data_IF_799669570991
#
_entry.id   IF_799669570991
#
_cell.length_a   1.000
_cell.length_b   1.000
_cell.length_c   1.000
_cell.angle_alpha   90.00
_cell.angle_beta   90.00
_cell.angle_gamma   90.00
#
_symmetry.space_group_name_H-M   'P 1'
#
loop_
_entity.id
_entity.type
_entity.pdbx_description
1 polymer ?
#
# COMPACT_ATOMS: atom_id res chain seq x y z
N UNK A 1 20.31 -8.45 -21.85
CA UNK A 1 21.31 -9.42 -21.19
C UNK A 1 21.46 -8.69 -19.61
N UNK A 2 20.89 -9.64 -18.74
CA UNK A 2 21.83 -9.42 -16.95
C UNK A 2 23.22 -8.42 -17.33
N UNK A 3 23.63 -7.37 -16.56
CA UNK A 3 25.23 -6.70 -16.70
C UNK A 3 24.76 -5.81 -17.35
N UNK A 4 23.87 -6.01 -18.04
CA UNK A 4 24.12 -4.72 -19.19
C UNK A 4 23.82 -3.34 -18.27
N UNK A 5 25.01 -2.46 -18.83
CA UNK A 5 25.12 -1.16 -18.28
C UNK A 5 24.48 0.06 -18.88
N UNK A 6 23.83 1.34 -18.61
CA UNK A 6 24.04 2.16 -18.89
C UNK A 6 23.63 3.26 -18.16
N UNK A 7 23.82 4.64 -18.57
CA UNK A 7 23.54 5.77 -17.70
C UNK A 7 23.11 5.31 -16.08
N UNK A 8 24.26 5.09 -15.29
CA UNK A 8 24.52 4.61 -13.96
C UNK A 8 23.82 3.64 -13.65
N UNK A 9 22.64 3.01 -14.67
CA UNK A 9 21.75 1.95 -14.16
C UNK A 9 22.76 0.25 -14.74
N UNK A 10 22.49 -0.60 -13.85
CA UNK A 10 22.61 -2.07 -14.16
C UNK A 10 21.82 -2.44 -14.30
N UNK A 11 21.27 -3.37 -15.46
CA UNK A 11 19.82 -4.78 -15.99
C UNK A 11 20.46 -6.07 -15.18
N UNK A 12 20.01 -5.76 -13.64
CA UNK A 12 19.82 -7.36 -13.14
C UNK A 12 18.75 -8.21 -13.93
N UNK A 13 17.54 -8.10 -14.32
CA UNK A 13 16.74 -9.28 -14.36
C UNK A 13 16.10 -8.97 -15.75
N UNK A 14 15.82 -9.97 -16.79
CA UNK A 14 14.93 -9.78 -17.87
C UNK A 14 14.05 -11.03 -17.39
N UNK A 15 13.12 -10.90 -17.58
CA UNK A 15 11.73 -11.54 -17.28
C UNK A 15 10.78 -11.26 -18.66
N UNK A 16 9.51 -12.22 -18.51
CA UNK A 16 8.56 -12.15 -19.41
C UNK A 16 6.72 -11.79 -18.79
N UNK A 17 5.99 -11.15 -18.86
CA UNK A 17 4.91 -11.26 -18.46
C UNK A 17 3.84 -11.12 -19.71
N UNK A 18 3.52 -13.00 -19.87
CA UNK A 18 2.86 -13.45 -20.66
C UNK A 18 1.48 -12.83 -20.91
N UNK A 19 0.85 -12.36 -20.36
CA UNK A 19 -0.89 -11.93 -19.79
C UNK A 19 -0.50 -10.25 -20.73
N UNK A 20 0.39 -9.39 -20.64
CA UNK A 20 0.49 -7.79 -21.00
C UNK A 20 1.43 -8.17 -22.29
N UNK A 21 1.74 -9.40 -22.61
CA UNK A 21 2.64 -9.87 -24.04
C UNK A 21 4.00 -8.53 -23.65
N UNK A 22 4.57 -8.83 -22.58
CA UNK A 22 5.82 -7.41 -22.33
C UNK A 22 7.08 -8.40 -21.84
N UNK A 23 7.93 -7.45 -22.05
CA UNK A 23 8.72 -8.24 -21.60
C UNK A 23 8.99 -7.30 -20.26
N UNK A 24 9.54 -7.64 -18.91
CA UNK A 24 9.94 -6.94 -17.94
C UNK A 24 11.60 -6.68 -17.59
N UNK A 25 11.96 -5.60 -17.57
CA UNK A 25 13.67 -5.37 -17.27
C UNK A 25 13.43 -4.85 -15.75
N UNK A 26 14.49 -5.37 -14.63
CA UNK A 26 14.55 -4.67 -13.49
C UNK A 26 16.25 -4.11 -13.06
N UNK A 27 16.82 -3.12 -13.52
CA UNK A 27 17.54 -1.83 -13.32
C UNK A 27 18.10 -2.01 -11.91
N UNK A 28 19.22 -1.35 -11.29
CA UNK A 28 19.69 -0.83 -9.97
C UNK A 28 20.47 0.46 -10.22
N UNK A 29 20.23 1.57 -9.88
CA UNK A 29 21.41 2.11 -10.18
C UNK A 29 22.66 2.87 -9.19
N UNK A 30 23.54 2.65 -10.17
CA UNK A 30 24.76 1.80 -8.94
C UNK A 30 25.11 3.47 -7.58
N UNK A 31 25.15 4.22 -8.32
CA UNK A 31 25.56 5.29 -6.93
C UNK A 31 24.22 5.58 -6.25
N UNK A 32 23.38 5.66 -6.75
CA UNK A 32 22.22 6.25 -5.58
C UNK A 32 20.97 4.65 -4.79
N UNK A 33 21.35 3.61 -5.55
CA UNK A 33 20.77 2.40 -5.35
C UNK A 33 19.11 2.44 -5.48
N UNK A 34 18.66 3.27 -6.17
CA UNK A 34 17.40 3.34 -6.70
C UNK A 34 17.16 2.04 -7.44
N UNK A 35 15.98 1.64 -7.75
CA UNK A 35 15.36 0.43 -7.76
C UNK A 35 14.44 1.14 -9.06
N UNK A 36 14.61 0.45 -10.26
CA UNK A 36 13.71 0.31 -11.55
C UNK A 36 13.12 -0.60 -12.20
N UNK A 37 12.05 -0.81 -12.26
CA UNK A 37 11.35 -2.02 -12.67
C UNK A 37 10.30 -1.17 -14.31
N UNK A 38 10.92 -1.84 -15.39
CA UNK A 38 10.24 -1.70 -16.41
C UNK A 38 9.10 -2.53 -17.18
N UNK A 39 8.39 -2.32 -17.15
CA UNK A 39 7.40 -3.29 -18.05
C UNK A 39 7.23 -3.10 -19.50
N UNK A 40 7.65 -3.42 -20.46
CA UNK A 40 7.82 -3.18 -22.09
C UNK A 40 6.81 -3.95 -22.61
N UNK A 41 6.06 -3.07 -23.06
CA UNK A 41 5.32 -3.49 -24.39
C UNK A 41 5.27 -2.21 -25.36
N UNK A 42 3.94 -2.81 -26.35
CA UNK A 42 3.26 -1.98 -27.44
C UNK A 42 2.80 -1.15 -27.38
N UNK A 43 1.82 -0.68 -25.93
CA UNK A 43 1.03 -0.04 -25.34
C UNK A 43 1.57 1.54 -25.67
N UNK A 44 0.91 2.52 -26.30
CA UNK A 44 1.32 3.59 -26.55
C UNK A 44 0.78 4.20 -25.12
N UNK A 45 0.08 4.37 -24.11
CA UNK A 45 -0.22 4.92 -22.88
C UNK A 45 0.64 4.66 -21.93
N UNK A 46 1.86 5.31 -22.40
CA UNK A 46 2.78 5.08 -20.90
C UNK A 46 2.79 5.35 -19.95
N UNK A 47 3.20 4.95 -18.73
CA UNK A 47 3.35 5.54 -17.37
C UNK A 47 4.88 5.40 -16.67
N UNK A 48 4.76 6.06 -16.39
CA UNK A 48 5.85 6.34 -15.01
C UNK A 48 5.53 6.58 -13.69
N UNK A 49 5.87 5.85 -12.40
CA UNK A 49 5.82 5.91 -11.31
C UNK A 49 6.60 6.04 -10.62
N UNK A 50 7.08 7.03 -9.42
CA UNK A 50 8.16 6.59 -8.20
C UNK A 50 7.27 6.17 -6.66
N UNK A 51 7.60 4.80 -6.25
CA UNK A 51 6.95 4.77 -5.30
C UNK A 51 8.18 4.89 -3.69
N UNK A 52 8.23 5.03 -2.84
CA UNK A 52 8.96 5.51 -1.52
C UNK A 52 8.10 4.59 -0.27
N UNK A 53 8.94 3.49 0.37
CA UNK A 53 8.62 2.61 1.29
C UNK A 53 8.47 3.31 2.58
N UNK A 54 7.04 3.83 2.82
CA UNK A 54 6.80 4.74 3.93
C UNK A 54 5.82 4.24 4.66
N UNK A 55 6.61 3.00 5.99
CA UNK A 55 5.46 2.74 7.13
C UNK A 55 4.93 3.36 7.70
N UNK A 56 3.41 3.31 8.03
CA UNK A 56 3.01 4.44 9.19
C UNK A 56 3.86 4.29 10.28
N UNK A 57 4.37 5.11 11.00
CA UNK A 57 5.14 5.08 12.61
C UNK A 57 4.31 5.01 13.61
N UNK A 58 3.31 5.82 13.06
CA UNK A 58 2.38 6.22 14.41
C UNK A 58 0.52 6.46 13.56
N UNK A 59 -0.09 6.92 13.94
CA UNK A 59 -1.39 7.01 14.09
C UNK A 59 -2.01 8.70 13.14
N UNK A 60 -1.21 9.48 12.90
CA UNK A 60 -0.67 10.46 12.75
C UNK A 60 -1.41 11.07 11.28
N UNK A 61 -1.39 9.84 10.50
CA UNK A 61 -1.72 10.59 9.12
C UNK A 61 0.23 11.48 8.50
N UNK A 62 0.59 11.29 9.19
CA UNK A 62 1.42 11.98 8.31
C UNK A 62 2.54 11.96 7.20
N UNK A 63 2.04 10.38 6.81
CA UNK A 63 2.66 9.86 5.38
C UNK A 63 1.68 10.79 4.15
N UNK A 64 -0.10 10.68 4.63
CA UNK A 64 -0.70 11.25 3.51
C UNK A 64 -0.33 12.63 3.55
N UNK A 65 -1.27 13.32 4.56
CA UNK A 65 -0.68 15.05 4.75
C UNK A 65 0.70 15.45 3.81
N UNK A 66 2.07 14.28 4.04
CA UNK A 66 2.85 15.06 2.82
C UNK A 66 2.70 14.11 1.96
N UNK A 67 2.03 13.41 1.44
CA UNK A 67 1.54 13.25 0.26
C UNK A 67 0.79 14.17 -0.73
N UNK A 68 -0.02 14.95 0.28
CA UNK A 68 -0.42 16.13 -0.60
C UNK A 68 -0.06 17.07 -0.78
N UNK A 69 0.93 17.50 0.40
CA UNK A 69 1.99 18.74 0.86
C UNK A 69 3.22 18.55 -0.12
N UNK A 70 3.63 17.94 -0.67
CA UNK A 70 4.79 17.23 -1.87
C UNK A 70 4.69 17.76 -3.45
N UNK A 71 3.36 18.00 -3.80
CA UNK A 71 3.25 18.03 -4.95
C UNK A 71 2.54 19.66 -5.13
N UNK A 72 2.44 20.35 -4.00
CA UNK A 72 2.49 21.43 -3.91
C UNK A 72 3.66 22.33 -4.75
N UNK A 73 4.48 22.48 -4.34
CA UNK A 73 5.58 22.76 -4.99
C UNK A 73 7.23 22.88 -4.94
N UNK A 74 7.74 22.88 -5.83
CA UNK A 74 9.36 22.70 -5.70
C UNK A 74 10.31 23.73 -6.00
N UNK A 75 11.42 23.22 -5.55
CA UNK A 75 12.44 24.80 -5.92
C UNK A 75 12.58 24.88 -7.72
N UNK A 76 12.74 23.92 -8.59
CA UNK A 76 12.65 23.59 -9.81
C UNK A 76 10.97 24.26 -10.82
N UNK A 77 10.32 23.92 -9.90
CA UNK A 77 8.61 24.41 -10.07
C UNK A 77 8.27 25.05 -9.23
N UNK A 78 8.56 26.43 -8.36
CA UNK A 78 7.49 27.24 -7.76
C UNK A 78 6.35 26.97 -8.51
N UNK A 79 4.99 26.97 -7.21
CA UNK A 79 3.90 26.96 -7.68
C UNK A 79 2.99 27.04 -6.50
N UNK A 80 1.91 27.62 -6.57
CA UNK A 80 0.88 27.72 -5.71
C UNK A 80 0.15 26.07 -5.51
N UNK A 81 0.49 25.54 -6.37
CA UNK A 81 -0.43 24.05 -6.15
C UNK A 81 0.04 23.00 -7.48
N UNK A 82 1.18 22.35 -7.86
CA UNK A 82 1.67 21.85 -8.74
C UNK A 82 0.88 20.43 -9.56
N UNK A 83 -0.25 19.91 -8.57
CA UNK A 83 -0.90 19.01 -8.80
C UNK A 83 -1.67 19.19 -9.76
N UNK A 84 -2.96 20.32 -9.35
CA UNK A 84 -3.98 21.33 -10.05
C UNK A 84 -3.26 21.60 -11.11
N UNK A 85 -2.36 22.54 -10.96
CA UNK A 85 -1.40 22.52 -12.50
C UNK A 85 -0.86 22.01 -13.61
N UNK A 86 -0.89 20.69 -12.96
CA UNK A 86 -0.54 19.22 -14.20
C UNK A 86 -1.83 18.66 -14.75
N UNK A 87 -2.67 18.22 -13.78
CA UNK A 87 -4.32 18.13 -14.27
C UNK A 87 -4.73 18.96 -14.99
N UNK A 88 -4.28 20.56 -15.08
CA UNK A 88 -5.04 21.56 -15.93
C UNK A 88 -4.36 21.76 -17.44
N UNK A 89 -2.92 21.56 -17.35
CA UNK A 89 -2.41 21.73 -18.38
C UNK A 89 -1.20 21.13 -19.31
N UNK A 90 -1.48 19.79 -18.88
CA UNK A 90 -0.66 18.71 -19.29
C UNK A 90 -1.75 17.72 -20.62
N UNK A 91 -0.76 16.86 -21.37
CA UNK A 91 -1.31 16.14 -21.84
C UNK A 91 -1.23 14.90 -21.48
N UNK A 92 -2.12 14.52 -19.93
CA UNK A 92 -1.63 13.48 -19.76
C UNK A 92 -3.20 12.28 -19.64
N UNK A 93 -2.70 11.15 -19.25
CA UNK A 93 -4.54 10.06 -19.44
C UNK A 93 -4.65 9.71 -17.94
N UNK A 94 -3.80 10.05 -16.90
CA UNK A 94 -3.65 9.84 -15.52
C UNK A 94 -2.79 10.71 -14.96
N UNK A 95 -2.81 11.27 -13.49
CA UNK A 95 -2.41 12.05 -12.76
C UNK A 95 -2.77 11.76 -11.72
N UNK A 96 -2.27 11.58 -10.49
CA UNK A 96 -2.29 11.25 -8.72
C UNK A 96 -0.97 10.90 -7.83
N UNK A 97 -1.88 10.60 -6.72
CA UNK A 97 -0.58 10.43 -5.95
C UNK A 97 -1.17 8.81 -4.89
N UNK A 98 -0.50 8.28 -4.22
CA UNK A 98 -1.47 7.36 -3.26
C UNK A 98 -0.60 7.17 -2.59
N UNK A 99 -1.32 6.99 -0.78
CA UNK A 99 -0.59 6.65 0.41
C UNK A 99 -1.16 5.53 0.96
N UNK A 100 -0.54 4.19 0.48
CA UNK A 100 -0.91 2.98 1.03
C UNK A 100 -0.36 2.61 2.65
N UNK A 101 -0.26 1.61 2.96
CA UNK A 101 -0.26 1.39 4.29
C UNK A 101 1.74 1.26 4.40
N UNK A 102 2.14 0.29 3.44
CA UNK A 102 3.76 0.30 3.42
C UNK A 102 4.19 1.47 2.71
N UNK A 103 3.96 2.05 1.78
CA UNK A 103 4.02 2.83 0.68
C UNK A 103 3.18 4.07 0.08
N UNK A 104 4.05 5.20 -0.03
CA UNK A 104 3.18 5.86 -1.34
C UNK A 104 3.83 5.92 -2.44
N UNK A 105 3.12 6.49 -3.33
CA UNK A 105 3.20 6.10 -5.07
C UNK A 105 2.58 7.10 -5.47
N UNK A 106 3.47 7.40 -6.65
CA UNK A 106 3.03 9.06 -7.70
C UNK A 106 3.06 8.55 -9.78
N UNK A 107 2.03 7.97 -9.45
CA UNK A 107 2.27 7.74 -11.23
C UNK A 107 1.88 8.53 -11.85
N UNK A 108 2.33 8.50 -12.84
CA UNK A 108 1.36 9.61 -13.93
C UNK A 108 1.51 8.95 -15.47
N UNK A 109 0.63 9.47 -16.24
CA UNK A 109 0.74 8.44 -17.46
C UNK A 109 0.38 9.43 -18.80
N UNK A 110 0.64 9.16 -19.96
CA UNK A 110 0.24 9.87 -20.82
C UNK A 110 0.67 9.22 -22.79
N UNK A 111 -0.13 9.19 -23.48
CA UNK A 111 -0.10 8.81 -24.73
C UNK A 111 0.95 9.70 -24.79
N UNK A 112 1.80 10.70 -24.84
CA UNK A 112 3.01 11.41 -25.54
C UNK A 112 4.05 11.41 -24.48
N UNK A 113 5.04 10.67 -25.08
CA UNK A 113 6.54 10.49 -24.29
C UNK A 113 6.98 11.78 -23.73
N UNK A 114 7.05 12.74 -24.52
CA UNK A 114 7.69 13.82 -24.33
C UNK A 114 6.80 15.04 -23.01
N UNK A 115 5.35 14.16 -22.63
CA UNK A 115 4.34 15.03 -21.75
C UNK A 115 4.69 14.12 -20.67
N UNK A 116 5.15 12.12 -21.03
CA UNK A 116 5.35 12.13 -19.85
C UNK A 116 6.68 12.63 -18.99
N UNK A 117 7.87 12.32 -19.47
CA UNK A 117 9.05 13.11 -19.05
C UNK A 117 8.74 14.19 -18.63
N UNK A 118 8.69 15.12 -19.22
CA UNK A 118 7.87 16.14 -18.22
C UNK A 118 7.24 16.25 -17.23
N UNK A 119 5.80 15.36 -17.24
CA UNK A 119 5.27 15.04 -15.61
C UNK A 119 6.28 14.19 -14.77
N UNK A 120 7.04 13.19 -15.23
CA UNK A 120 7.83 12.88 -14.14
C UNK A 120 9.37 13.80 -14.04
N UNK A 121 9.05 14.78 -14.53
CA UNK A 121 10.32 15.84 -14.04
C UNK A 121 9.64 16.19 -13.19
N UNK A 122 8.65 16.71 -13.20
CA UNK A 122 8.19 17.62 -12.13
C UNK A 122 8.14 16.76 -10.82
N UNK A 123 7.37 15.68 -10.62
CA UNK A 123 7.11 14.52 -9.93
C UNK A 123 8.70 14.49 -9.12
N UNK A 124 9.33 14.31 -9.85
CA UNK A 124 10.84 13.80 -9.42
C UNK A 124 11.18 15.05 -8.28
N UNK A 125 11.07 16.30 -9.38
CA UNK A 125 11.57 17.72 -8.50
C UNK A 125 10.98 17.82 -6.83
N UNK A 126 9.68 17.82 -7.29
CA UNK A 126 8.76 17.33 -5.92
C UNK A 126 9.58 16.59 -4.90
N UNK A 127 10.06 15.86 -5.28
CA UNK A 127 10.32 14.52 -4.44
C UNK A 127 11.83 14.55 -3.41
N UNK A 128 12.64 15.12 -4.67
CA UNK A 128 13.96 16.17 -4.50
C UNK A 128 14.01 17.31 -3.50
N UNK A 129 13.48 18.40 -3.97
CA UNK A 129 13.16 19.74 -3.33
C UNK A 129 12.36 20.46 -3.17
N UNK A 130 10.94 19.45 -1.91
CA UNK A 130 9.97 20.23 -1.93
C UNK A 130 9.56 21.49 -1.58
N UNK A 131 8.73 22.20 -1.63
CA UNK A 131 8.45 23.55 -1.83
C UNK A 131 7.89 23.48 0.06
N UNK A 132 7.01 22.72 0.59
CA UNK A 132 7.44 22.75 1.73
C UNK A 132 8.44 22.44 3.19
N UNK A 133 9.10 22.60 2.63
CA UNK A 133 10.82 22.87 3.00
C UNK A 133 11.40 24.10 3.60
N UNK A 134 10.28 25.40 2.37
CA UNK A 134 10.59 26.68 2.66
C UNK A 134 9.74 27.44 3.15
N UNK A 135 8.33 26.31 2.97
CA UNK A 135 6.88 27.36 3.03
C UNK A 135 6.26 26.34 3.57
N UNK A 136 5.93 26.14 5.15
CA UNK A 136 5.45 25.59 5.93
C UNK A 136 3.94 25.22 6.10
N UNK A 137 3.16 26.76 5.19
CA UNK A 137 1.88 27.09 4.67
C UNK A 137 1.65 25.67 3.56
N UNK A 138 2.30 25.06 3.22
CA UNK A 138 1.74 23.92 2.19
C UNK A 138 1.70 23.00 3.18
N UNK A 139 2.26 22.26 4.64
CA UNK A 139 1.64 21.71 5.07
C UNK A 139 0.23 22.07 6.06
N UNK A 140 0.18 23.52 6.44
CA UNK A 140 -0.85 24.16 7.47
C UNK A 140 -2.23 24.13 6.23
N UNK A 141 -1.88 24.08 5.05
CA UNK A 141 -2.83 24.07 3.98
C UNK A 141 -3.78 22.55 4.11
N UNK A 142 -2.77 21.32 4.31
CA UNK A 142 -3.35 19.97 3.84
C UNK A 142 -3.48 19.32 4.85
N UNK A 143 -2.91 19.26 6.15
CA UNK A 143 -3.27 18.34 7.63
C UNK A 143 -4.52 19.31 8.74
N UNK A 144 -4.28 19.97 9.08
CA UNK A 144 -4.81 21.11 10.02
C UNK A 144 -4.44 22.35 10.57
N UNK A 145 -5.68 23.17 10.28
CA UNK A 145 -5.27 24.70 10.83
C UNK A 145 -6.96 24.80 11.48
N UNK A 146 -6.56 26.07 12.48
CA UNK A 146 -7.88 26.35 13.13
C UNK A 146 -7.87 28.09 11.47
N UNK A 147 -9.53 28.01 11.45
CA UNK A 147 -9.71 28.87 10.42
C UNK A 147 -11.25 29.39 11.17
N UNK A 148 -11.56 30.93 10.72
CA UNK A 148 -12.17 31.40 11.03
C UNK A 148 -12.79 32.61 9.73
N UNK A 149 -14.00 32.37 9.26
CA UNK A 149 -14.39 33.05 8.27
C UNK A 149 -14.56 34.36 8.59
N UNK A 150 -15.27 34.76 9.58
CA UNK A 150 -15.37 36.06 9.74
C UNK A 150 -15.18 36.54 11.62
N UNK A 151 -14.92 37.79 12.01
CA UNK A 151 -14.74 37.90 13.13
C UNK A 151 -16.11 37.70 14.11
N UNK A 152 -16.73 37.25 13.69
CA UNK A 152 -18.24 36.54 14.40
C UNK A 152 -18.58 34.87 13.98
N UNK A 153 -17.78 34.46 13.54
CA UNK A 153 -17.65 33.11 13.08
C UNK A 153 -17.32 32.55 14.11
N UNK A 154 -17.64 31.19 14.35
CA UNK A 154 -17.26 30.29 15.81
C UNK A 154 -15.56 29.75 14.79
N UNK A 155 -14.50 29.75 15.74
CA UNK A 155 -13.28 28.83 15.22
C UNK A 155 -13.65 27.51 14.90
N UNK A 156 -13.31 26.95 13.39
CA UNK A 156 -13.05 25.82 13.04
C UNK A 156 -11.98 24.78 13.09
N UNK A 157 -11.69 24.14 12.92
CA UNK A 157 -10.68 22.75 11.79
C UNK A 157 -11.03 23.00 10.79
N UNK A 158 -10.23 23.10 9.80
CA UNK A 158 -9.64 23.03 8.59
C UNK A 158 -8.31 22.13 8.03
N UNK A 159 -8.49 21.78 7.10
CA UNK A 159 -7.39 20.99 6.35
C UNK A 159 -7.68 19.95 5.32
N UNK A 160 -7.33 19.53 3.96
CA UNK A 160 -7.83 19.21 2.91
C UNK A 160 -7.97 17.34 3.97
N UNK A 161 -6.65 16.53 4.31
CA UNK A 161 -6.45 15.39 4.95
C UNK A 161 -7.52 15.24 5.92
N UNK A 162 -7.45 16.66 7.20
CA UNK A 162 -8.16 16.07 8.17
C UNK A 162 -9.74 16.08 7.63
N UNK A 163 -10.46 16.96 6.67
CA UNK A 163 -11.80 17.03 5.97
C UNK A 163 -12.09 15.30 5.57
N UNK A 164 -10.98 14.92 4.80
CA UNK A 164 -11.01 13.70 3.96
C UNK A 164 -11.26 12.57 4.79
N UNK A 165 -10.67 12.42 5.87
CA UNK A 165 -10.26 11.14 7.39
C UNK A 165 -11.77 12.10 8.03
N UNK A 166 -12.25 12.97 8.20
CA UNK A 166 -13.59 13.61 9.05
C UNK A 166 -14.70 12.90 8.00
N UNK A 167 -14.56 12.97 6.81
CA UNK A 167 -15.85 12.43 5.99
C UNK A 167 -15.79 10.80 5.82
N UNK A 168 -15.01 10.36 6.31
CA UNK A 168 -14.20 8.46 6.70
C UNK A 168 -15.04 7.88 7.79
N UNK A 169 -15.37 9.41 8.63
CA UNK A 169 -15.31 8.91 10.32
C UNK A 169 -16.37 7.52 10.88
N UNK A 170 -17.61 7.85 9.16
CA UNK A 170 -18.48 6.52 9.65
C UNK A 170 -18.46 5.32 8.28
N UNK A 171 -17.31 4.98 7.93
CA UNK A 171 -16.56 4.07 7.15
C UNK A 171 -16.16 2.72 8.00
N UNK A 172 -17.28 1.89 8.18
CA UNK A 172 -16.98 0.63 9.23
C UNK A 172 -16.28 -0.41 8.27
N UNK A 173 -16.24 0.09 7.04
CA UNK A 173 -14.92 -0.88 6.47
C UNK A 173 -13.05 -0.79 6.67
N UNK A 174 -13.12 0.57 6.43
CA UNK A 174 -11.62 1.28 7.08
C UNK A 174 -11.37 0.73 8.37
N UNK A 175 -12.91 1.38 9.89
CA UNK A 175 -12.73 1.10 11.27
C UNK A 175 -12.64 -0.42 11.29
N UNK A 176 -12.98 -1.87 10.96
CA UNK A 176 -12.63 -2.84 10.91
C UNK A 176 -11.04 -3.16 10.34
N UNK A 177 -10.63 -2.86 9.24
CA UNK A 177 -9.29 -2.78 8.24
C UNK A 177 -8.55 -2.25 9.82
N UNK A 178 -8.52 -1.22 10.77
CA UNK A 178 -7.75 -0.95 11.71
C UNK A 178 -8.12 -1.91 12.69
N UNK A 179 -8.87 -2.65 13.17
CA UNK A 179 -9.00 -3.24 14.23
C UNK A 179 -8.35 -4.27 13.97
N UNK A 180 -8.21 -5.40 13.07
CA UNK A 180 -7.97 -6.39 12.04
C UNK A 180 -6.03 -6.02 12.33
N UNK A 181 -5.28 -5.01 11.97
CA UNK A 181 -4.34 -4.70 11.82
C UNK A 181 -3.25 -4.55 13.30
N UNK A 182 -4.40 -3.81 14.67
CA UNK A 182 -4.02 -3.56 15.70
C UNK A 182 -4.42 -5.21 16.53
N UNK A 183 -5.49 -6.11 16.05
CA UNK A 183 -5.60 -7.52 16.68
C UNK A 183 -4.76 -8.26 16.09
N UNK A 184 -3.78 -8.27 14.81
CA UNK A 184 -2.77 -9.00 14.48
C UNK A 184 -1.67 -8.65 14.74
N UNK A 185 -1.23 -7.16 15.26
CA UNK A 185 -0.04 -6.89 15.20
C UNK A 185 -0.01 -6.17 16.47
N UNK A 186 -0.27 -6.10 17.64
CA UNK A 186 -0.14 -5.16 18.84
C UNK A 186 1.26 -4.84 19.16
N UNK A 187 1.21 -3.78 18.70
CA UNK A 187 2.16 -2.50 19.24
C UNK A 187 3.71 -2.89 18.49
N UNK A 188 2.93 -2.97 17.50
CA UNK A 188 3.79 -2.96 16.32
C UNK A 188 3.62 -1.97 15.41
N UNK A 189 4.45 -1.19 14.41
CA UNK A 189 4.22 -0.33 13.36
C UNK A 189 3.12 -0.90 11.84
N UNK A 190 3.02 -2.14 11.94
CA UNK A 190 2.41 -2.86 10.98
C UNK A 190 0.86 -2.83 11.68
N UNK A 191 0.38 -2.03 12.89
CA UNK A 191 -0.63 -2.14 13.51
C UNK A 191 -1.20 -0.48 13.06
N UNK A 192 -0.89 0.28 12.10
CA UNK A 192 -0.67 1.23 12.07
C UNK A 192 -1.72 1.42 10.94
N UNK A 193 -2.39 2.65 10.52
CA UNK A 193 -2.81 2.63 9.13
C UNK A 193 -3.25 4.44 9.27
N UNK A 194 -3.49 4.41 7.58
CA UNK A 194 -3.84 5.99 7.15
C UNK A 194 -5.76 6.45 7.37
N UNK A 195 -5.78 7.29 7.69
CA UNK A 195 -6.82 8.15 8.11
C UNK A 195 -7.27 7.92 9.15
N UNK A 196 -6.73 8.92 10.11
CA UNK A 196 -6.69 9.09 11.21
C UNK A 196 -6.47 10.73 11.81
N UNK A 197 -5.94 11.50 11.08
CA UNK A 197 -5.93 12.36 11.48
C UNK A 197 -6.80 13.39 11.81
N UNK A 198 -7.98 13.30 11.64
CA UNK A 198 -9.25 13.98 12.82
C UNK A 198 -9.24 13.56 13.96
N UNK A 199 -8.71 12.30 14.31
CA UNK A 199 -8.21 12.06 15.41
C UNK A 199 -6.96 12.48 16.06
N UNK A 200 -5.93 12.67 15.34
CA UNK A 200 -4.72 12.75 16.53
C UNK A 200 -4.22 13.61 15.67
N UNK A 201 -4.91 14.89 15.22
CA UNK A 201 -4.21 16.03 14.61
C UNK A 201 -3.67 16.99 15.62
N UNK A 202 -3.68 16.59 16.83
CA UNK A 202 -2.36 17.88 17.51
C UNK A 202 -1.43 17.34 17.94
N UNK A 203 -1.12 15.51 17.39
CA UNK A 203 0.18 15.06 17.26
C UNK A 203 0.90 15.20 16.08
N UNK A 204 0.25 15.52 14.93
CA UNK A 204 0.09 15.93 13.54
C UNK A 204 0.99 17.25 13.49
N UNK A 205 2.57 17.07 13.62
CA UNK A 205 3.01 18.60 13.29
C UNK A 205 4.10 18.35 12.07
N UNK A 206 4.50 20.14 11.69
CA UNK A 206 5.43 19.79 10.39
C UNK A 206 6.63 19.64 10.84
N UNK A 207 6.97 19.28 12.26
CA UNK A 207 8.44 19.16 12.29
C UNK A 207 8.98 17.38 11.71
N UNK A 208 7.54 16.60 12.91
CA UNK A 208 7.25 15.06 12.66
C UNK A 208 7.45 14.88 11.21
N UNK A 209 6.63 15.62 10.08
CA UNK A 209 6.46 15.31 8.78
C UNK A 209 7.85 15.61 8.16
N UNK A 210 8.38 16.27 8.08
CA UNK A 210 9.74 16.86 7.97
C UNK A 210 10.30 15.67 8.63
N UNK A 211 10.70 14.97 9.40
CA UNK A 211 11.48 13.57 9.87
C UNK A 211 11.08 12.26 8.99
N UNK A 212 9.99 12.18 8.96
CA UNK A 212 9.55 11.49 7.78
C UNK A 212 9.93 11.59 6.69
N UNK A 213 10.01 12.80 6.07
CA UNK A 213 10.41 12.72 4.95
C UNK A 213 12.33 12.74 4.65
N UNK A 214 12.75 13.54 5.31
CA UNK A 214 14.12 13.00 5.38
C UNK A 214 14.41 11.59 5.37
N UNK A 215 13.51 11.00 6.46
CA UNK A 215 13.78 9.63 6.59
C UNK A 215 13.87 8.44 5.65
N UNK A 216 12.46 8.94 4.19
CA UNK A 216 11.80 7.98 3.91
C UNK A 216 12.16 8.46 2.17
N UNK A 217 12.10 10.05 2.16
CA UNK A 217 12.22 9.90 0.37
C UNK A 217 13.63 10.26 0.00
N UNK A 218 14.35 8.97 -0.48
CA UNK A 218 15.56 8.72 -0.44
C UNK A 218 15.67 8.12 -1.95
N UNK A 219 16.68 8.48 -2.54
CA UNK A 219 16.49 7.42 -3.82
C UNK A 219 16.73 5.75 -3.58
N UNK A 220 17.54 5.58 -2.61
CA UNK A 220 17.98 4.07 -1.75
C UNK A 220 16.85 3.73 -1.78
N UNK A 221 15.60 4.21 -1.26
CA UNK A 221 14.08 3.94 -0.87
C UNK A 221 13.33 4.03 -2.12
N UNK A 222 13.61 3.94 -2.87
CA UNK A 222 12.34 4.37 -3.90
C UNK A 222 12.52 3.00 -5.14
N UNK A 223 11.60 2.64 -5.08
CA UNK A 223 10.99 2.02 -7.12
C UNK A 223 10.75 2.67 -7.56
N UNK A 224 10.86 3.01 -8.91
CA UNK A 224 10.62 3.40 -9.92
C UNK A 224 10.06 2.07 -11.05
N UNK A 225 8.72 3.11 -11.50
CA UNK A 225 8.10 1.55 -12.52
C UNK A 225 7.77 2.72 -13.77
N UNK A 226 8.89 2.09 -15.37
CA UNK A 226 8.23 2.45 -16.34
C UNK A 226 7.36 1.33 -16.94
N UNK A 227 6.10 1.97 -17.93
CA UNK A 227 5.08 1.49 -18.31
C UNK A 227 5.73 1.72 -19.99
N UNK A 228 5.17 0.40 -20.81
CA UNK A 228 4.64 0.94 -22.32
C UNK A 228 5.47 1.02 -23.38
N UNK A 229 5.54 1.44 -24.97
CA UNK A 229 6.41 1.61 -25.36
C UNK A 229 6.96 3.20 -25.35
N UNK A 230 8.16 3.27 -24.71
CA UNK A 230 8.81 4.24 -24.56
C UNK A 230 10.44 4.12 -24.98
N UNK A 231 11.06 4.92 -25.26
CA UNK A 231 13.02 5.43 -25.41
C UNK A 231 13.30 5.47 -23.30
N UNK A 232 13.19 4.05 -23.24
CA UNK A 232 13.83 3.89 -21.87
C UNK A 232 15.73 4.40 -22.04
N UNK A 233 16.18 4.38 -22.83
CA UNK A 233 17.72 4.58 -22.55
C UNK A 233 17.31 6.06 -22.63
N UNK A 234 16.52 6.89 -23.09
CA UNK A 234 16.57 8.28 -22.64
C UNK A 234 15.96 8.41 -21.71
N UNK A 235 14.89 8.08 -21.20
CA UNK A 235 14.29 7.40 -19.69
C UNK A 235 15.56 7.82 -18.74
N UNK A 236 16.34 6.56 -18.58
CA UNK A 236 17.48 6.09 -17.97
C UNK A 236 18.58 7.03 -18.04
N UNK A 237 19.01 8.03 -19.01
CA UNK A 237 19.79 8.73 -19.17
C UNK A 237 19.05 10.12 -18.60
N UNK A 238 17.73 10.37 -18.45
CA UNK A 238 17.18 11.92 -18.08
C UNK A 238 17.43 11.50 -16.52
N UNK A 239 16.84 10.39 -15.77
CA UNK A 239 17.25 10.16 -14.35
C UNK A 239 18.11 10.03 -13.75
N UNK A 240 19.26 9.62 -14.39
CA UNK A 240 21.04 9.78 -13.91
C UNK A 240 21.49 11.17 -13.36
N UNK A 241 21.07 11.50 -15.12
CA UNK A 241 21.81 12.88 -15.31
C UNK A 241 21.05 14.15 -14.36
N UNK A 242 19.49 13.93 -14.22
CA UNK A 242 18.93 15.26 -13.24
C UNK A 242 18.93 14.76 -11.95
N UNK A 243 18.61 13.29 -11.46
CA UNK A 243 18.55 13.53 -10.50
C UNK A 243 19.44 12.26 -9.49
N UNK A 244 19.92 11.27 -9.72
CA UNK A 244 19.85 10.84 -9.41
C UNK A 244 22.21 9.97 -9.52
N UNK A 245 22.91 11.25 -10.38
CA UNK A 245 23.72 11.13 -10.20
C UNK A 245 24.73 11.70 -9.06
N UNK A 246 24.25 12.62 -8.73
CA UNK A 246 24.88 13.02 -7.08
C UNK A 246 24.09 12.55 -5.88
N UNK A 247 23.46 11.97 -5.94
CA UNK A 247 22.71 11.07 -5.23
C UNK A 247 23.58 9.83 -4.32
N UNK A 248 23.58 9.86 -3.50
CA UNK A 248 24.37 8.48 -2.32
C UNK A 248 23.47 7.71 -1.65
N UNK A 249 23.82 6.31 -1.65
CA UNK A 249 23.39 5.39 -0.46
C UNK A 249 23.50 5.90 1.00
N UNK A 250 22.45 6.71 1.79
CA UNK A 250 22.55 6.75 2.59
C UNK A 250 22.61 5.20 3.78
N UNK A 251 21.96 3.90 3.49
CA UNK A 251 21.96 3.26 4.04
C UNK A 251 22.48 1.81 3.55
N UNK A 252 22.67 1.14 4.45
CA UNK A 252 22.84 -0.43 3.80
C UNK A 252 21.37 -1.24 3.54
N UNK A 253 21.50 -2.30 2.01
CA UNK A 253 19.80 -3.07 1.91
C UNK A 253 19.07 -3.24 3.00
N UNK A 254 19.23 -3.20 4.02
CA UNK A 254 18.06 -3.42 5.18
C UNK A 254 16.89 -3.25 5.29
N UNK A 255 16.68 -1.57 4.51
CA UNK A 255 15.26 -0.63 4.63
C UNK A 255 14.95 -0.62 3.84
N UNK A 256 15.54 -1.33 2.44
CA UNK A 256 14.99 -0.51 1.07
C UNK A 256 14.28 -1.91 0.18
N UNK A 257 13.64 -1.69 -0.74
CA UNK A 257 12.70 -2.15 -1.49
C UNK A 257 14.23 -3.74 -1.70
N UNK A 258 13.57 -4.73 -1.91
CA UNK A 258 14.45 -5.97 -2.38
C UNK A 258 13.69 -6.82 -2.61
N UNK A 259 13.92 -7.14 -3.99
CA UNK A 259 13.49 -8.36 -5.44
C UNK A 259 14.05 -9.20 -4.98
N UNK A 260 13.87 -9.98 -3.94
CA UNK A 260 14.80 -11.25 -3.64
C UNK A 260 13.86 -12.30 -4.51
N UNK A 261 14.71 -13.02 -5.68
CA UNK A 261 14.48 -14.00 -6.10
C UNK A 261 14.25 -15.19 -5.43
N UNK A 262 13.15 -16.07 -4.75
CA UNK A 262 13.18 -17.33 -4.32
C UNK A 262 13.95 -18.09 -4.12
N UNK A 263 14.82 -17.54 -2.74
CA UNK A 263 15.74 -18.23 -1.90
C UNK A 263 15.98 -17.62 -0.74
N UNK A 264 15.07 -18.16 0.31
CA UNK A 264 14.41 -18.33 1.33
C UNK A 264 15.68 -19.02 2.60
N UNK A 265 16.73 -18.63 3.06
CA UNK A 265 17.85 -19.24 3.89
C UNK A 265 18.74 -17.94 4.74
N UNK A 266 18.46 -17.00 4.38
CA UNK A 266 19.77 -15.99 5.00
C UNK A 266 18.65 -14.69 6.34
N UNK A 267 17.55 -14.83 6.43
CA UNK A 267 16.75 -13.98 7.14
C UNK A 267 16.74 -14.31 8.79
N UNK A 268 17.03 -15.30 8.55
CA UNK A 268 16.84 -15.58 10.44
C UNK A 268 18.05 -14.90 11.17
N UNK A 269 18.95 -14.36 10.94
CA UNK A 269 19.90 -14.31 12.31
C UNK A 269 20.48 -12.90 12.24
N UNK A 270 19.57 -11.94 11.48
CA UNK A 270 19.69 -9.97 11.74
C UNK A 270 18.28 -9.80 12.50
N UNK A 271 17.47 -10.24 12.83
CA UNK A 271 16.20 -10.01 13.67
C UNK A 271 16.31 -9.53 14.54
N UNK A 272 17.43 -10.43 15.54
CA UNK A 272 17.81 -10.80 16.86
C UNK A 272 18.39 -9.53 17.51
N UNK A 273 18.99 -8.53 16.70
CA UNK A 273 19.40 -7.53 17.44
C UNK A 273 18.93 -5.90 17.55
N UNK A 274 17.27 -6.23 17.84
CA UNK A 274 16.57 -5.10 18.14
C UNK A 274 15.75 -5.42 18.89
N UNK A 275 15.84 -5.15 20.29
CA UNK A 275 15.79 -5.80 21.84
C UNK A 275 14.19 -5.38 22.07
N UNK A 276 13.02 -6.29 21.18
CA UNK A 276 11.93 -6.56 21.71
C UNK A 276 11.62 -8.23 21.79
N UNK A 277 11.80 -8.59 22.50
CA UNK A 277 11.74 -10.03 23.13
C UNK A 277 10.66 -9.90 24.22
N UNK A 278 9.46 -10.09 23.85
CA UNK A 278 8.48 -10.70 24.38
C UNK A 278 7.58 -10.80 23.89
N UNK A 279 6.87 -12.24 23.49
CA UNK A 279 5.71 -12.19 22.98
C UNK A 279 5.63 -12.91 21.47
N UNK A 280 6.78 -13.01 21.00
CA UNK A 280 6.82 -13.94 19.62
C UNK A 280 7.67 -15.66 20.28
N UNK A 281 6.08 -16.57 19.70
CA UNK A 281 6.58 -17.48 19.56
C UNK A 281 6.60 -17.63 18.43
N UNK A 282 8.46 -18.59 18.05
CA UNK A 282 8.95 -18.44 16.81
C UNK A 282 7.82 -20.33 16.27
N UNK A 283 7.68 -20.18 15.33
CA UNK A 283 7.82 -21.51 14.16
C UNK A 283 6.54 -21.33 12.93
N UNK A 284 7.35 -21.11 12.09
CA UNK A 284 6.40 -21.67 10.44
C UNK A 284 6.60 -22.44 10.45
N UNK A 285 7.46 -23.72 10.63
CA UNK A 285 7.36 -25.12 10.46
C UNK A 285 6.05 -26.11 10.63
N UNK A 286 5.09 -25.30 10.95
CA UNK A 286 3.72 -25.97 11.07
C UNK A 286 2.86 -26.37 9.50
N UNK A 287 3.19 -25.00 8.81
CA UNK A 287 2.73 -25.75 7.36
C UNK A 287 3.30 -26.49 6.57
N UNK A 288 4.25 -26.83 6.74
CA UNK A 288 4.81 -28.37 5.46
C UNK A 288 4.58 -29.70 6.07
N UNK A 289 4.23 -29.10 7.48
CA UNK A 289 3.22 -30.76 8.31
C UNK A 289 2.09 -30.80 8.71
N UNK A 290 1.42 -29.84 8.27
CA UNK A 290 -0.16 -30.24 8.45
C UNK A 290 -0.45 -29.65 9.96
N UNK A 291 0.17 -28.57 10.17
CA UNK A 291 0.17 -27.65 10.95
C UNK A 291 -1.32 -26.46 11.67
N UNK A 292 -1.84 -27.11 12.49
CA UNK A 292 -3.02 -26.35 12.75
C UNK A 292 -3.07 -24.95 12.56
N UNK A 293 -4.00 -24.10 11.92
CA UNK A 293 -4.36 -23.07 11.38
C UNK A 293 -4.82 -22.15 12.83
N UNK A 294 -3.54 -21.58 13.57
CA UNK A 294 -4.16 -20.70 14.56
C UNK A 294 -4.67 -19.54 13.82
N UNK A 295 -5.97 -19.30 14.74
CA UNK A 295 -7.08 -18.36 14.40
C UNK A 295 -6.58 -16.98 15.77
N UNK A 296 -5.92 -15.83 15.37
CA UNK A 296 -5.90 -15.18 16.80
C UNK A 296 -7.51 -14.67 16.69
N UNK A 297 -7.94 -14.67 17.87
CA UNK A 297 -9.55 -13.62 18.10
C UNK A 297 -9.15 -12.92 19.18
N UNK A 298 -9.06 -11.98 18.58
CA UNK A 298 -9.08 -10.60 18.94
C UNK A 298 -10.15 -9.80 19.34
N UNK A 299 -11.13 -9.96 20.33
CA UNK A 299 -12.40 -8.20 20.33
C UNK A 299 -11.87 -7.24 20.59
N UNK A 300 -11.37 -6.45 19.56
CA UNK A 300 -11.35 -4.95 20.35
C UNK A 300 -12.43 -4.17 20.28
N UNK A 301 -12.70 -4.10 21.17
CA UNK A 301 -14.02 -2.84 21.18
C UNK A 301 -13.59 -1.70 19.96
N UNK A 302 -14.68 -1.61 19.23
CA UNK A 302 -14.62 -0.72 18.49
C UNK A 302 -15.39 0.78 19.29
N UNK A 303 -14.43 1.62 19.02
CA UNK A 303 -15.17 2.95 20.17
C UNK A 303 -16.11 3.54 19.78
N UNK A 304 -17.27 3.51 20.99
CA UNK A 304 -18.75 3.00 20.24
C UNK A 304 -18.93 4.36 19.22
N UNK A 305 -19.66 4.13 18.14
CA UNK A 305 -20.02 4.51 17.02
C UNK A 305 -21.49 4.91 17.28
N UNK A 306 -21.38 6.48 17.38
CA UNK A 306 -22.38 7.28 17.70
C UNK A 306 -23.44 7.29 16.44
N UNK A 307 -23.90 6.59 16.17
CA UNK A 307 -24.92 7.14 15.05
C UNK A 307 -26.50 5.77 15.37
N UNK A 308 -26.91 5.93 14.69
CA UNK A 308 -28.28 4.62 14.66
C UNK A 308 -27.73 3.99 14.15
N UNK A 309 -27.20 3.06 15.27
CA UNK A 309 -26.45 1.30 15.16
C UNK A 309 -28.03 0.65 14.44
N UNK A 310 -28.21 0.52 13.16
CA UNK A 310 -29.29 -0.49 12.98
C UNK A 310 -28.20 -2.07 13.49
N UNK A 311 -29.63 -3.14 13.69
CA UNK A 311 -29.01 -4.09 14.22
C UNK A 311 -28.05 -4.92 13.35
N UNK A 312 -28.04 -4.38 12.04
CA UNK A 312 -27.58 -5.06 10.83
C UNK A 312 -26.02 -4.07 10.31
N UNK A 313 -25.45 -3.45 10.81
CA UNK A 313 -24.53 -2.38 10.84
C UNK A 313 -23.19 -3.00 11.10
N UNK A 314 -22.71 -3.97 11.42
CA UNK A 314 -21.80 -4.64 11.59
C UNK A 314 -20.88 -5.21 10.94
N UNK A 315 -19.65 -4.90 11.14
CA UNK A 315 -18.35 -5.99 9.96
C UNK A 315 -17.55 -6.82 10.84
N UNK A 316 -17.60 -7.87 10.68
CA UNK A 316 -17.58 -8.97 11.42
C UNK A 316 -15.93 -9.69 10.95
N UNK A 317 -14.69 -9.56 10.84
CA UNK A 317 -13.69 -10.15 10.12
C UNK A 317 -13.14 -11.06 11.18
N UNK A 318 -12.37 -12.17 10.50
CA UNK A 318 -11.37 -13.31 11.03
C UNK A 318 -9.95 -13.09 10.24
N UNK A 319 -9.17 -12.83 10.92
CA UNK A 319 -7.65 -12.58 9.90
C UNK A 319 -6.69 -13.74 11.02
N UNK A 320 -5.94 -13.86 10.00
CA UNK A 320 -4.67 -15.08 9.68
C UNK A 320 -2.98 -14.26 9.28
N UNK A 321 -2.54 -13.86 10.28
CA UNK A 321 -0.99 -13.68 10.10
C UNK A 321 -0.77 -14.36 9.11
N UNK A 322 -0.02 -13.74 7.52
CA UNK A 322 0.70 -14.20 6.76
C UNK A 322 2.15 -14.10 6.75
N UNK A 323 2.51 -13.46 7.91
CA UNK A 323 4.01 -12.82 8.08
C UNK A 323 5.04 -13.90 7.52
N UNK A 324 6.05 -13.74 7.04
CA UNK A 324 7.14 -14.69 6.44
C UNK A 324 6.56 -15.98 5.33
N UNK A 325 5.34 -16.07 5.14
CA UNK A 325 4.90 -16.57 4.13
C UNK A 325 5.95 -16.25 2.46
N UNK A 326 6.30 -17.16 1.66
CA UNK A 326 6.94 -16.38 0.49
C UNK A 326 5.67 -15.65 -0.57
N UNK A 327 6.20 -15.04 -0.99
CA UNK A 327 5.28 -13.78 -2.33
C UNK A 327 5.06 -15.19 -3.21
N UNK A 328 5.44 -15.66 -3.58
CA UNK A 328 4.43 -16.89 -4.76
C UNK A 328 3.27 -17.89 -3.45
N UNK A 329 3.61 -18.15 -2.59
CA UNK A 329 2.35 -18.86 -1.64
C UNK A 329 1.24 -17.71 -1.25
N UNK A 330 1.83 -16.58 -0.81
CA UNK A 330 0.88 -15.10 -0.68
C UNK A 330 -0.02 -15.03 -2.30
N UNK A 331 0.62 -14.98 -3.15
CA UNK A 331 -0.57 -15.16 -4.69
C UNK A 331 -0.92 -16.13 -5.17
N UNK A 332 -0.81 -17.52 -4.19
CA UNK A 332 -1.85 -18.63 -4.57
C UNK A 332 -2.64 -18.80 -3.66
N UNK A 333 -2.76 -18.16 -2.29
CA UNK A 333 -3.84 -17.41 -1.24
C UNK A 333 -5.01 -16.34 -1.61
N UNK A 334 -4.02 -15.37 -2.67
CA UNK A 334 -5.00 -14.88 -3.13
C UNK A 334 -5.68 -15.51 -4.38
N UNK A 335 -5.64 -16.19 -4.69
CA UNK A 335 -6.13 -16.56 -6.37
C UNK A 335 -7.09 -17.70 -5.18
N UNK A 336 -6.62 -18.38 -4.04
CA UNK A 336 -7.84 -19.46 -3.84
C UNK A 336 -8.61 -18.07 -3.05
N UNK A 337 -8.77 -17.36 -2.07
CA UNK A 337 -9.48 -16.98 -1.64
C UNK A 337 -10.67 -15.79 -2.99
N UNK A 338 -10.03 -15.28 -3.73
CA UNK A 338 -10.61 -15.26 -4.72
C UNK A 338 -11.99 -16.10 -5.36
N UNK A 339 -11.41 -17.78 -5.51
CA UNK A 339 -11.91 -18.80 -5.93
C UNK A 339 -13.26 -18.99 -4.61
N UNK A 340 -12.75 -18.70 -3.29
CA UNK A 340 -14.02 -18.73 -2.47
C UNK A 340 -15.13 -17.68 -2.98
N UNK A 341 -14.86 -16.73 -2.71
CA UNK A 341 -15.79 -15.59 -3.61
C UNK A 341 -16.58 -15.82 -4.53
N UNK A 342 -16.17 -17.02 -5.79
CA UNK A 342 -17.39 -17.32 -6.73
C UNK A 342 -18.35 -17.84 -6.72
N UNK A 343 -19.72 -17.82 -6.94
CA UNK A 343 -20.74 -18.41 -6.91
C UNK A 343 -20.77 -20.06 -7.58
N UNK A 344 -21.08 -20.47 -6.28
CA UNK A 344 -20.96 -22.26 -6.11
C UNK A 344 -19.71 -22.64 -5.69
N UNK A 345 -18.73 -21.71 -5.03
CA UNK A 345 -18.44 -22.33 -4.17
C UNK A 345 -18.45 -22.78 -2.95
N UNK A 346 -17.44 -23.88 -2.09
CA UNK A 346 -18.35 -24.32 -0.91
C UNK A 346 -18.45 -23.29 0.03
N UNK A 347 -17.89 -22.01 0.39
CA UNK A 347 -17.55 -21.03 1.04
C UNK A 347 -19.05 -20.64 1.11
N UNK A 348 -19.43 -19.91 -0.70
CA UNK A 348 -21.08 -19.27 -0.84
C UNK A 348 -21.66 -20.56 -0.46
N UNK A 349 -22.01 -21.40 -0.79
CA UNK A 349 -22.56 -23.03 -0.42
C UNK A 349 -22.82 -22.72 1.00
N UNK A 350 -21.74 -23.08 1.96
CA UNK A 350 -22.04 -22.96 3.39
C UNK A 350 -22.55 -21.63 4.43
N UNK A 351 -22.39 -20.37 3.41
CA UNK A 351 -23.28 -19.13 3.98
C UNK A 351 -24.49 -19.28 3.86
N UNK A 352 -24.84 -19.66 2.41
CA UNK A 352 -26.08 -20.08 2.45
C UNK A 352 -26.85 -20.97 2.87
N UNK A 353 -26.01 -21.66 3.54
CA UNK A 353 -26.70 -23.29 4.47
C UNK A 353 -26.67 -22.64 5.98
N UNK A 354 -25.95 -21.95 6.10
CA UNK A 354 -26.05 -21.24 7.69
C UNK A 354 -27.06 -20.03 7.74
N UNK A 355 -27.55 -19.64 6.53
CA UNK A 355 -28.76 -18.80 6.80
C UNK A 355 -28.37 -17.30 6.81
N UNK A 356 -26.55 -16.69 6.39
CA UNK A 356 -25.75 -16.07 6.10
C UNK A 356 -26.34 -15.13 4.86
N UNK A 357 -27.18 -14.51 5.03
CA UNK A 357 -27.59 -13.65 3.81
C UNK A 357 -26.83 -11.80 3.69
N UNK A 358 -25.92 -11.74 4.14
CA UNK A 358 -25.04 -10.46 4.25
C UNK A 358 -23.96 -10.45 3.25
N UNK A 359 -23.57 -9.69 2.92
CA UNK A 359 -21.82 -9.22 2.28
C UNK A 359 -21.24 -9.73 2.78
N UNK A 360 -20.58 -11.13 2.30
CA UNK A 360 -19.41 -11.91 3.03
C UNK A 360 -18.09 -12.16 2.03
N UNK A 361 -16.75 -11.96 1.90
CA UNK A 361 -15.87 -12.04 1.09
C UNK A 361 -14.58 -12.81 1.78
N UNK A 362 -13.49 -13.18 1.45
CA UNK A 362 -12.37 -13.57 1.73
C UNK A 362 -11.21 -13.13 0.97
N UNK A 363 -10.27 -12.88 1.21
CA UNK A 363 -9.37 -11.46 0.76
C UNK A 363 -8.11 -12.52 1.10
N UNK A 364 -6.78 -11.80 0.62
CA UNK A 364 -5.24 -11.44 0.84
C UNK A 364 -4.95 -9.99 0.94
N UNK A 365 -4.47 -9.58 2.16
CA UNK A 365 -4.02 -7.92 2.45
C UNK A 365 -2.63 -8.49 2.00
N UNK A 366 -2.27 -8.20 0.91
CA UNK A 366 -0.50 -7.79 0.38
C UNK A 366 -0.25 -6.33 0.17
N UNK A 367 -0.85 -5.60 0.50
CA UNK A 367 -0.88 -3.93 0.57
C UNK A 367 -0.85 -3.70 1.93
N UNK A 368 -0.68 -4.77 3.06
CA UNK A 368 -0.42 -4.13 4.38
C UNK A 368 1.12 -4.21 4.42
N UNK A 369 1.89 -3.33 5.56
CA UNK A 369 3.02 -3.89 5.94
C UNK A 369 3.26 -5.11 6.29
N UNK A 370 2.50 -6.08 6.60
CA UNK A 370 2.50 -7.38 6.97
C UNK A 370 1.06 -7.96 6.19
N UNK A 371 1.10 -8.98 5.29
CA UNK A 371 0.61 -9.76 4.86
C UNK A 371 -0.15 -10.42 5.91
N UNK A 372 -1.70 -10.73 5.51
CA UNK A 372 -2.90 -11.10 6.35
C UNK A 372 -3.39 -11.53 5.42
N UNK A 373 -4.36 -13.08 5.44
CA UNK A 373 -5.91 -13.17 4.79
C UNK A 373 -6.86 -12.85 5.95
N UNK A 374 -7.59 -12.47 5.28
CA UNK A 374 -9.49 -12.51 6.10
C UNK A 374 -10.61 -12.68 5.53
N UNK A 375 -11.24 -13.36 6.34
CA UNK A 375 -12.82 -13.73 6.00
C UNK A 375 -13.64 -12.40 6.53
N UNK A 376 -14.11 -11.54 5.93
CA UNK A 376 -15.16 -10.22 6.40
C UNK A 376 -16.48 -10.51 6.01
N UNK A 377 -17.38 -9.86 6.71
CA UNK A 377 -18.64 -10.02 6.59
C UNK A 377 -19.56 -8.98 6.81
N UNK A 378 -19.93 -7.96 5.91
CA UNK A 378 -20.48 -6.89 6.30
C UNK A 378 -22.00 -6.72 6.32
N UNK A 379 -22.55 -5.42 6.90
CA UNK A 379 -23.90 -5.70 6.69
C UNK A 379 -24.77 -6.21 7.67
N UNK A 380 -23.95 -6.63 8.66
CA UNK A 380 -24.06 -8.23 9.53
C UNK A 380 -24.54 -7.83 11.31
N UNK A 381 -25.09 -8.85 11.75
CA UNK A 381 -25.61 -8.61 12.88
C UNK A 381 -24.08 -9.30 14.05
N UNK A 382 -24.38 -8.95 15.03
CA UNK A 382 -22.77 -9.60 15.80
C UNK A 382 -23.37 -11.10 16.07
N UNK A 383 -24.41 -11.66 15.89
CA UNK A 383 -24.99 -12.76 16.97
C UNK A 383 -24.36 -13.80 15.44
N UNK A 384 -24.39 -13.65 14.58
CA UNK A 384 -23.89 -14.15 13.54
C UNK A 384 -22.30 -14.15 13.48
N UNK A 385 -21.99 -13.75 13.86
CA UNK A 385 -20.13 -14.05 14.40
C UNK A 385 -19.45 -15.10 14.20
N UNK A 386 -20.07 -15.70 15.18
CA UNK A 386 -19.46 -17.10 15.85
C UNK A 386 -19.80 -18.28 14.71
N UNK A 387 -21.57 -18.17 14.16
CA UNK A 387 -21.51 -18.52 12.91
C UNK A 387 -20.85 -18.69 11.58
N UNK A 388 -20.69 -17.37 11.23
CA UNK A 388 -19.39 -17.01 10.65
C UNK A 388 -18.24 -17.46 10.50
N UNK A 389 -17.83 -17.69 11.84
CA UNK A 389 -16.57 -17.80 12.15
C UNK A 389 -16.32 -19.75 11.85
N UNK A 390 -17.51 -20.56 12.27
CA UNK A 390 -17.62 -22.00 12.10
C UNK A 390 -17.45 -22.05 10.70
N UNK A 391 -18.34 -21.33 9.57
CA UNK A 391 -18.14 -21.69 7.94
C UNK A 391 -17.49 -21.03 7.51
N UNK A 392 -16.30 -20.28 8.12
CA UNK A 392 -14.99 -19.94 7.52
C UNK A 392 -14.12 -21.24 7.70
N UNK A 393 -14.25 -21.55 9.17
CA UNK A 393 -13.38 -22.63 9.60
C UNK A 393 -13.48 -23.84 8.87
N UNK A 394 -14.89 -24.40 8.49
CA UNK A 394 -15.16 -25.78 7.57
C UNK A 394 -14.97 -25.41 6.39
N UNK A 395 -15.39 -24.17 5.61
CA UNK A 395 -14.47 -23.96 4.22
C UNK A 395 -13.33 -24.35 4.28
N UNK A 396 -12.51 -23.87 4.84
CA UNK A 396 -10.55 -23.83 4.82
C UNK A 396 -10.68 -26.21 5.14
N UNK A 397 -11.31 -26.47 5.77
CA UNK A 397 -11.71 -28.01 6.04
C UNK A 397 -11.28 -28.39 4.89
N UNK A 398 -12.30 -28.27 4.23
CA UNK A 398 -13.13 -29.22 3.17
C UNK A 398 -12.33 -28.92 2.02
N UNK A 399 -12.03 -27.61 2.04
CA UNK A 399 -10.74 -27.23 0.50
C UNK A 399 -9.65 -27.97 1.12
N UNK A 400 -9.30 -28.26 1.85
CA UNK A 400 -8.26 -29.51 2.25
C UNK A 400 -8.45 -30.78 1.78
N UNK A 401 -9.44 -30.99 2.53
CA UNK A 401 -9.42 -32.71 2.37
C UNK A 401 -10.30 -32.81 1.01
N UNK A 402 -10.68 -32.20 0.30
CA UNK A 402 -11.83 -32.44 -1.02
C UNK A 402 -10.84 -31.36 -2.34
N UNK A 403 -10.02 -30.57 -2.07
CA UNK A 403 -9.59 -29.64 -2.97
C UNK A 403 -10.64 -28.67 -3.84
N UNK A 404 -10.53 -27.80 -4.66
CA UNK A 404 -11.07 -26.78 -5.72
C UNK A 404 -11.57 -27.46 -6.66
N UNK A 405 -12.78 -27.33 -6.80
CA UNK A 405 -13.82 -27.54 -8.02
C UNK A 405 -13.39 -27.17 -9.35
N UNK A 406 -12.80 -28.01 -10.20
CA UNK A 406 -12.35 -27.28 -11.00
C UNK A 406 -13.13 -26.04 -11.85
N UNK A 407 -14.67 -26.68 -11.99
CA UNK A 407 -15.46 -25.28 -12.61
C UNK A 407 -15.71 -24.37 -12.29
N UNK A 408 -15.29 -24.24 -10.60
CA UNK A 408 -15.06 -22.66 -9.54
C UNK A 408 -13.62 -22.58 -10.32
N UNK A 409 -12.24 -23.05 -10.22
CA UNK A 409 -11.28 -22.87 -10.93
C UNK A 409 -11.42 -21.71 -12.35
N UNK A 410 -12.42 -22.37 -13.17
CA UNK A 410 -12.42 -22.05 -14.53
C UNK A 410 -13.37 -20.72 -14.51
N UNK A 411 -13.73 -20.52 -13.45
CA UNK A 411 -15.32 -19.03 -13.64
C UNK A 411 -14.34 -18.33 -12.75
N UNK A 412 -13.20 -18.31 -11.92
CA UNK A 412 -12.67 -17.67 -11.36
C UNK A 412 -11.37 -17.16 -11.91
N UNK A 413 -11.42 -17.88 -13.06
CA UNK A 413 -10.18 -17.46 -14.21
C UNK A 413 -11.06 -16.36 -14.91
N UNK A 414 -12.28 -16.98 -15.42
CA UNK A 414 -12.98 -16.01 -16.48
C UNK A 414 -13.90 -14.02 -15.76
N UNK A 415 -13.61 -14.25 -14.78
CA UNK A 415 -13.87 -12.93 -14.09
C UNK A 415 -12.83 -11.89 -13.37
#
# INVERSE_FOLDING_TARGET
QPGFQTAGFTLKQVGKLQALGAQTLYFEHEKSGASLFYIRNKDTNRGFSISYRTPHLDETDTNHVFEHSVLASSDKYPSKDIFFDLCSKTYHTFVNAFTYIPFTAYPVCSQSEEQLLKMADVYLSCMKAPGIRRERRFFDREAVRYELRDRKSPITLAGTVYSEDFGMLNDTDNEALRNVLRALYPGETAANANGQAHRFYRDLTYEHTMEMYDRFYRFDNALILLYGDLDWKRFLAFLDKEYLCDAKKSYGKEDGWSFQSGSGRQEKQEMQNIGMSAFYSPEPDGLENGGELFFRQATVPSPAYRGDASENAAVVSYAMDLSGISWEKLIQYSIIAGMMNVDGSVFREKLRTAGIHCDASASVMMEAEKPFFVFEMTDSSPKDAERFRQVSDETLCEMQERGIDPSVVETALKA
#
